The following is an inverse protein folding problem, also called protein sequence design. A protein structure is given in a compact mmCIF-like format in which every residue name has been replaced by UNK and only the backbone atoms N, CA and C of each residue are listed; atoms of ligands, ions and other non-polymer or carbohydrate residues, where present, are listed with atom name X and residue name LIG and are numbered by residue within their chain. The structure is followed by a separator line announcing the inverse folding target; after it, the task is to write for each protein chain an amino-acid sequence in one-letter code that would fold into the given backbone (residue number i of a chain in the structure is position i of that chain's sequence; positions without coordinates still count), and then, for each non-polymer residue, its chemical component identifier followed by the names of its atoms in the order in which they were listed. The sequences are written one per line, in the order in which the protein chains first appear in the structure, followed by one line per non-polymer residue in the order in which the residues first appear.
data_IF_816469121450
#
_entry.id   IF_816469121450
#
_cell.length_a   1.000
_cell.length_b   1.000
_cell.length_c   1.000
_cell.angle_alpha   90.00
_cell.angle_beta   90.00
_cell.angle_gamma   90.00
#
_symmetry.space_group_name_H-M   'P 1'
#
loop_
_entity.id
_entity.type
_entity.pdbx_description
1 polymer ?
#
# COMPACT_ATOMS: atom_id res chain seq x y z
N UNK A 1 -3.47 16.23 -2.17
CA UNK A 1 -2.80 15.08 -1.86
C UNK A 1 -3.68 14.97 -0.15
N UNK A 2 -4.81 16.25 0.03
CA UNK A 2 -5.71 15.78 1.47
C UNK A 2 -6.52 14.86 0.83
N UNK A 3 -6.95 15.24 -0.22
CA UNK A 3 -8.60 14.48 -0.85
C UNK A 3 -7.89 13.35 -1.28
N UNK A 4 -6.88 12.74 -1.72
CA UNK A 4 -6.31 11.05 -1.54
C UNK A 4 -6.96 10.68 -0.32
N UNK A 5 -6.58 11.31 1.01
CA UNK A 5 -6.78 10.20 2.23
C UNK A 5 -8.51 10.30 2.50
N UNK A 6 -9.48 11.20 1.75
CA UNK A 6 -10.72 11.05 2.54
C UNK A 6 -11.38 10.20 1.63
N UNK A 7 -11.21 9.48 0.61
CA UNK A 7 -12.03 8.64 -0.40
C UNK A 7 -11.31 7.18 -0.01
N UNK A 8 -11.82 6.26 -0.58
CA UNK A 8 -11.72 4.67 -0.71
C UNK A 8 -10.53 4.67 -1.65
N UNK A 9 -9.62 3.72 -1.20
CA UNK A 9 -8.68 3.27 -1.74
C UNK A 9 -8.17 1.44 -2.36
N UNK A 10 -7.51 0.99 -3.15
CA UNK A 10 -7.17 -0.38 -3.01
C UNK A 10 -5.93 -0.33 -2.71
N UNK A 11 -5.56 -1.27 -1.78
CA UNK A 11 -4.09 -1.75 -1.05
C UNK A 11 -3.71 -3.08 -1.97
N UNK A 12 -2.46 -2.98 -2.61
CA UNK A 12 -1.57 -4.86 -2.80
C UNK A 12 -0.95 -5.13 -0.97
N UNK A 13 -0.42 -6.22 -1.52
CA UNK A 13 0.20 -7.14 -0.67
C UNK A 13 1.46 -6.02 0.22
N UNK A 14 2.52 -5.37 -0.98
CA UNK A 14 3.82 -5.14 0.06
C UNK A 14 3.49 -3.41 1.40
N UNK A 15 2.34 -2.76 0.65
CA UNK A 15 2.01 -1.56 1.93
C UNK A 15 1.68 -1.87 3.04
N UNK A 16 0.93 -3.31 3.25
CA UNK A 16 0.52 -4.07 4.47
C UNK A 16 1.48 -4.49 4.94
N UNK A 17 2.22 -5.76 4.51
CA UNK A 17 3.35 -5.78 4.67
C UNK A 17 4.33 -5.19 5.10
N UNK A 18 4.59 -4.19 4.94
CA UNK A 18 5.90 -3.16 5.40
C UNK A 18 5.15 -2.62 6.44
N UNK A 19 4.12 -1.96 6.67
CA UNK A 19 3.17 -1.38 8.09
C UNK A 19 3.59 -2.41 9.13
N UNK A 20 2.67 -3.73 8.81
CA UNK A 20 2.67 -4.52 9.68
C UNK A 20 3.90 -4.88 10.73
N UNK A 21 4.87 -5.30 9.76
CA UNK A 21 6.54 -5.49 10.39
C UNK A 21 6.93 -4.35 11.03
N UNK A 22 6.18 -3.37 10.55
CA UNK A 22 6.90 -1.88 11.99
C UNK A 22 5.69 -2.01 13.13
N UNK A 23 4.69 -2.78 12.82
CA UNK A 23 3.85 -2.45 14.25
C UNK A 23 2.80 -1.25 14.26
N UNK A 24 2.68 -0.76 12.32
CA UNK A 24 1.77 0.03 12.07
C UNK A 24 0.87 -0.38 11.02
N UNK A 25 0.22 -1.20 11.09
CA UNK A 25 -0.92 -1.93 10.44
C UNK A 25 -2.57 -0.79 10.74
N UNK A 26 -2.05 -0.80 11.98
CA UNK A 26 -3.75 0.26 12.40
C UNK A 26 -3.82 1.61 11.44
N UNK A 27 -2.57 1.81 10.69
CA UNK A 27 -2.44 3.03 10.14
C UNK A 27 -3.20 3.17 8.98
N UNK A 28 -3.45 2.03 8.44
CA UNK A 28 -4.27 2.12 7.45
C UNK A 28 -6.52 2.47 7.46
N UNK A 29 -6.50 2.33 8.82
CA UNK A 29 -8.17 2.42 9.62
C UNK A 29 -8.17 4.06 10.00
N UNK A 30 -7.02 4.21 9.98
CA UNK A 30 -6.66 5.85 10.65
C UNK A 30 -6.50 6.69 9.33
N UNK A 31 -5.96 6.70 8.52
CA UNK A 31 -5.31 7.23 7.16
C UNK A 31 -6.43 7.19 6.09
N UNK A 32 -7.54 6.16 5.84
CA UNK A 32 -8.61 5.83 5.09
C UNK A 32 -9.68 5.97 5.58
N UNK A 33 -10.91 5.95 5.14
CA UNK A 33 -12.49 6.24 5.06
C UNK A 33 -12.63 4.53 5.07
N UNK A 34 -11.98 4.10 3.94
CA UNK A 34 -12.05 2.35 3.49
C UNK A 34 -10.80 1.73 2.80
N UNK A 35 -10.42 1.21 3.31
CA UNK A 35 -9.23 0.21 2.31
C UNK A 35 -10.07 -0.62 1.93
N UNK A 36 -9.98 -1.63 0.54
CA UNK A 36 -9.98 -2.57 -0.65
C UNK A 36 -8.70 -3.22 -0.77
N UNK A 37 -9.00 -4.62 -0.88
CA UNK A 37 -8.06 -4.97 -1.57
C UNK A 37 -8.82 -6.50 -2.08
N UNK A 38 -7.89 -7.11 -2.76
CA UNK A 38 -8.48 -8.47 -3.27
C UNK A 38 -8.62 -9.93 -2.76
N UNK A 39 -9.49 -10.78 -3.05
CA UNK A 39 -8.92 -12.20 -2.34
C UNK A 39 -7.44 -12.75 -2.95
N UNK A 40 -6.83 -12.09 -4.59
CA UNK A 40 -5.13 -12.89 -4.83
C UNK A 40 -4.79 -12.26 -3.61
N UNK A 41 -4.95 -10.76 -3.27
CA UNK A 41 -3.59 -10.30 -2.30
C UNK A 41 -3.86 -10.92 -1.17
N UNK A 42 -5.04 -10.79 -0.50
CA UNK A 42 -5.10 -12.27 0.71
C UNK A 42 -4.51 -13.33 0.61
N UNK A 43 -4.70 -14.19 -0.02
CA UNK A 43 -4.09 -15.12 -0.55
C UNK A 43 -2.31 -15.24 -0.53
N UNK A 44 -1.75 -14.33 -1.41
CA UNK A 44 -0.39 -13.78 -1.17
C UNK A 44 0.25 -13.58 0.10
N UNK A 45 -0.63 -12.95 0.76
CA UNK A 45 -0.41 -12.43 2.11
C UNK A 45 -0.30 -13.62 3.24
N UNK A 46 -1.15 -14.66 2.84
CA UNK A 46 -1.55 -15.82 3.75
C UNK A 46 -0.55 -16.57 3.27
N UNK A 47 0.31 -16.51 1.95
CA UNK A 47 1.26 -17.48 2.02
C UNK A 47 2.87 -16.77 2.40
N UNK A 48 2.40 -15.78 2.79
CA UNK A 48 4.01 -15.32 3.33
C UNK A 48 4.21 -15.51 5.21
N UNK A 49 5.69 -15.77 6.02
CA UNK A 49 5.83 -16.39 7.19
C UNK A 49 5.13 -16.23 7.79
N UNK A 50 5.20 -16.80 9.06
CA UNK A 50 4.27 -16.68 10.34
C UNK A 50 4.32 -15.32 11.28
N UNK A 51 5.64 -14.85 11.08
CA UNK A 51 5.99 -13.97 11.63
C UNK A 51 5.05 -12.45 12.48
N UNK A 52 4.06 -12.33 11.23
CA UNK A 52 3.66 -11.40 11.10
C UNK A 52 2.24 -11.37 10.55
N UNK A 53 1.76 -12.61 10.50
CA UNK A 53 0.26 -13.22 10.51
C UNK A 53 -0.40 -12.60 11.28
N UNK A 54 -0.65 -12.72 12.61
CA UNK A 54 -1.56 -12.08 12.96
C UNK A 54 -1.35 -10.46 13.06
N UNK A 55 -0.73 -9.98 13.07
CA UNK A 55 -0.63 -8.71 12.30
C UNK A 55 -1.38 -7.89 11.21
N UNK A 56 -1.02 -9.18 10.05
CA UNK A 56 -1.84 -8.82 9.24
C UNK A 56 -3.10 -9.01 8.65
N UNK A 57 -3.70 -10.72 9.39
CA UNK A 57 -4.37 -10.66 9.73
C UNK A 57 -5.70 -9.49 10.71
N UNK A 58 -5.15 -9.31 11.93
CA UNK A 58 -5.64 -7.92 12.20
C UNK A 58 -5.77 -6.79 11.51
N UNK A 59 -5.22 -6.58 10.64
CA UNK A 59 -4.87 -5.35 9.88
C UNK A 59 -6.34 -5.55 8.08
N UNK A 60 -6.23 -6.74 7.77
CA UNK A 60 -7.22 -7.39 6.85
C UNK A 60 -8.83 -7.21 7.56
N UNK A 61 -9.01 -7.59 8.42
CA UNK A 61 -10.30 -7.73 9.49
C UNK A 61 -11.14 -6.25 9.27
N UNK A 62 -9.98 -5.10 9.22
CA UNK A 62 -10.49 -3.81 8.74
C UNK A 62 -10.30 -3.38 7.58
N UNK A 63 -10.73 -4.56 6.52
CA UNK A 63 -10.55 -3.86 5.16
C UNK A 63 -11.49 -4.40 4.41
N UNK A 64 -12.51 -4.12 3.19
CA UNK A 64 -13.10 -4.77 2.50
C UNK A 64 -11.96 -5.73 1.48
N UNK A 65 -12.62 -6.89 1.42
CA UNK A 65 -12.07 -7.85 0.88
C UNK A 65 -13.16 -8.11 -0.25
N UNK A 66 -12.78 -7.87 -1.27
CA UNK A 66 -13.23 -8.51 -2.42
C UNK A 66 -13.16 -9.67 -4.22
N UNK A 67 -13.71 -10.07 -4.22
CA UNK A 67 -13.39 -11.33 -5.55
C UNK A 67 -12.39 -10.68 -6.57
N UNK A 68 -11.21 -11.12 -6.81
CA UNK A 68 -10.07 -10.73 -8.14
C UNK A 68 -11.17 -11.11 -8.83
N UNK A 69 -11.22 -9.73 -9.76
CA UNK A 69 -11.74 -9.53 -11.23
C UNK A 69 -10.94 -9.91 -12.12
N UNK A 70 -11.40 -10.54 -13.57
CA UNK A 70 -10.60 -11.12 -14.58
C UNK A 70 -9.68 -10.04 -14.72
N UNK A 71 -8.17 -10.47 -15.09
CA UNK A 71 -6.84 -9.51 -15.03
C UNK A 71 -7.13 -9.44 -17.31
N UNK A 72 -6.82 -8.53 -17.23
CA UNK A 72 -6.65 -8.31 -18.83
C UNK A 72 -5.47 -8.76 -19.00
N UNK A 73 -5.13 -9.43 -19.83
CA UNK A 73 -3.95 -10.65 -20.30
C UNK A 73 -3.08 -9.60 -20.67
N UNK A 74 -2.87 -8.45 -21.11
CA UNK A 74 -1.90 -7.57 -21.59
C UNK A 74 -0.90 -6.56 -20.26
N UNK A 75 -2.08 -6.59 -19.17
CA UNK A 75 -1.67 -6.78 -17.48
C UNK A 75 -0.91 -7.42 -17.52
N UNK A 76 -0.78 -9.06 -16.97
CA UNK A 76 -0.47 -9.84 -16.98
C UNK A 76 1.07 -10.09 -16.98
N UNK A 77 1.08 -9.93 -18.11
CA UNK A 77 2.32 -9.80 -18.96
C UNK A 77 3.24 -8.51 -18.46
N UNK A 78 3.40 -7.19 -17.51
CA UNK A 78 3.86 -6.55 -17.06
C UNK A 78 3.67 -6.45 -15.97
N UNK A 79 2.68 -6.47 -14.96
CA UNK A 79 2.16 -6.77 -13.65
C UNK A 79 2.46 -8.23 -12.94
N UNK A 80 2.81 -7.96 -11.56
CA UNK A 80 2.71 -9.30 -11.08
C UNK A 80 0.86 -9.66 -10.77
N UNK A 81 0.30 -10.60 -10.25
CA UNK A 81 -0.72 -11.05 -10.30
C UNK A 81 -1.43 -10.36 -9.59
N UNK A 82 -1.48 -9.69 -8.19
CA UNK A 82 -1.35 -9.05 -7.14
C UNK A 82 -1.74 -7.64 -7.55
N UNK A 83 -0.82 -6.70 -8.08
CA UNK A 83 -1.06 -5.46 -8.50
C UNK A 83 -1.84 -5.46 -9.88
N UNK A 84 -1.78 -6.47 -10.48
CA UNK A 84 -2.45 -6.41 -11.88
C UNK A 84 -4.18 -6.39 -11.54
N UNK A 85 -4.50 -7.11 -10.42
CA UNK A 85 -5.83 -7.41 -10.03
C UNK A 85 -6.15 -5.99 -8.86
N UNK A 86 -5.24 -5.81 -8.10
CA UNK A 86 -5.39 -4.11 -7.57
C UNK A 86 -5.90 -3.01 -8.78
N UNK A 87 -5.15 -3.00 -9.44
CA UNK A 87 -5.51 -2.14 -10.33
C UNK A 87 -7.12 -2.33 -11.06
N UNK A 88 -7.22 -3.80 -11.48
CA UNK A 88 -8.66 -3.97 -12.52
C UNK A 88 -9.64 -3.62 -11.17
N UNK A 89 -9.30 -4.14 -10.02
CA UNK A 89 -10.21 -3.79 -8.99
C UNK A 89 -10.53 -2.05 -8.85
N UNK A 90 -9.76 -1.20 -8.77
CA UNK A 90 -10.10 -0.30 -8.76
C UNK A 90 -10.91 0.60 -10.23
N UNK A 91 -10.46 0.39 -11.03
CA UNK A 91 -10.65 0.29 -12.53
C UNK A 91 -12.51 0.11 -12.24
N UNK A 92 -12.80 -1.29 -11.76
CA UNK A 92 -13.92 -2.04 -11.63
C UNK A 92 -14.91 -1.26 -11.06
N UNK A 93 -14.67 -1.05 -9.72
CA UNK A 93 -15.20 -0.21 -8.77
C UNK A 93 -15.35 1.13 -9.04
N UNK A 94 -14.57 2.04 -9.52
CA UNK A 94 -14.69 3.39 -10.18
C UNK A 94 -13.61 4.11 -8.78
N UNK A 95 -13.00 3.46 -7.98
CA UNK A 95 -12.12 3.78 -7.39
C UNK A 95 -10.81 4.46 -8.00
N UNK A 96 -10.26 5.82 -7.61
CA UNK A 96 -9.27 6.67 -8.50
C UNK A 96 -7.95 6.50 -7.40
N UNK A 97 -7.40 5.99 -6.28
CA UNK A 97 -6.69 5.90 -5.36
C UNK A 97 -6.37 4.47 -5.17
N UNK A 98 -5.16 4.15 -5.09
CA UNK A 98 -4.32 2.91 -5.35
C UNK A 98 -3.18 3.00 -4.25
N UNK A 99 -2.57 1.74 -3.29
CA UNK A 99 -1.50 1.79 -1.92
C UNK A 99 -0.63 1.01 -3.19
N UNK A 100 0.42 1.23 -3.35
CA UNK A 100 1.40 0.73 -3.95
C UNK A 100 3.08 1.30 -4.17
N UNK A 101 3.92 0.12 -3.87
CA UNK A 101 5.56 0.57 -3.70
C UNK A 101 6.13 0.05 -4.76
N UNK A 102 6.00 -0.92 -5.68
CA UNK A 102 6.93 -1.14 -6.69
C UNK A 102 6.50 -0.06 -7.80
N UNK A 103 7.88 -0.04 -8.53
CA UNK A 103 7.63 1.42 -9.28
C UNK A 103 6.87 1.23 -10.80
N UNK A 104 7.14 0.11 -11.35
CA UNK A 104 6.52 -1.15 -12.63
C UNK A 104 4.46 -0.62 -12.53
N UNK A 105 3.89 -1.07 -11.00
CA UNK A 105 2.55 -0.78 -10.40
C UNK A 105 2.88 0.77 -10.48
N UNK A 106 3.50 1.45 -9.62
CA UNK A 106 3.03 2.63 -9.72
C UNK A 106 2.63 3.60 -10.75
N UNK A 107 3.81 3.00 -12.23
CA UNK A 107 3.75 3.51 -13.67
C UNK A 107 2.62 3.43 -13.97
N UNK A 108 2.43 1.93 -14.21
CA UNK A 108 0.95 1.50 -14.87
C UNK A 108 -0.40 2.59 -14.26
N UNK A 109 -0.19 2.07 -13.15
CA UNK A 109 -1.33 2.81 -12.56
C UNK A 109 -1.83 4.64 -12.99
N UNK A 110 -0.49 5.44 -12.80
CA UNK A 110 -0.84 6.34 -13.13
C UNK A 110 -0.47 6.66 -14.51
N UNK A 111 -0.25 5.99 -15.34
CA UNK A 111 -0.34 6.27 -17.04
C UNK A 111 -1.13 5.53 -17.85
N UNK A 112 -1.62 4.13 -17.28
CA UNK A 112 -2.39 3.74 -18.33
C UNK A 112 -3.88 4.03 -17.54
N UNK A 113 -3.65 3.93 -16.06
CA UNK A 113 -4.97 3.74 -15.33
C UNK A 113 -5.68 4.90 -15.17
N UNK A 114 -4.96 5.87 -14.94
CA UNK A 114 -4.72 7.53 -14.57
C UNK A 114 -5.33 7.51 -12.93
N UNK A 115 -4.96 6.43 -12.51
CA UNK A 115 -5.11 6.52 -10.84
C UNK A 115 -4.20 7.30 -10.06
N UNK A 116 -4.23 7.59 -8.91
CA UNK A 116 -3.80 8.25 -8.21
C UNK A 116 -2.82 7.43 -7.05
N UNK A 117 -1.95 7.63 -6.90
CA UNK A 117 -1.09 6.46 -6.04
C UNK A 117 -0.13 7.01 -4.93
N UNK A 118 -0.33 5.97 -3.75
CA UNK A 118 0.33 6.15 -2.77
C UNK A 118 1.70 5.20 -2.43
N UNK A 119 2.64 5.52 -2.01
CA UNK A 119 3.23 4.10 -1.51
C UNK A 119 3.15 4.19 0.20
N UNK A 120 4.33 3.19 0.51
CA UNK A 120 4.37 2.86 2.44
C UNK A 120 4.98 4.42 2.48
N UNK A 121 6.22 4.95 1.97
CA UNK A 121 6.59 6.07 1.88
C UNK A 121 5.58 7.30 2.30
N UNK A 122 4.74 7.66 1.36
CA UNK A 122 3.31 8.75 1.88
C UNK A 122 2.34 7.99 2.76
N UNK A 123 2.53 6.97 3.17
CA UNK A 123 1.53 6.63 4.23
C UNK A 123 2.14 6.93 5.55
N UNK A 124 3.96 6.76 5.38
CA UNK A 124 4.29 7.57 6.97
C UNK A 124 4.79 8.63 6.74
N UNK A 125 4.49 9.64 5.90
CA UNK A 125 4.59 11.64 5.51
C UNK A 125 3.31 11.78 6.44
N UNK A 126 2.10 11.17 5.63
CA UNK A 126 0.67 11.40 5.94
C UNK A 126 0.40 11.20 7.69
N UNK A 127 0.81 10.05 8.19
CA UNK A 127 0.45 9.63 9.54
C UNK A 127 1.44 10.67 9.93
N UNK A 128 2.42 11.07 10.37
CA UNK A 128 3.12 12.09 10.83
C UNK A 128 2.73 13.26 10.50
N UNK A 129 2.15 13.76 9.42
CA UNK A 129 1.47 14.90 9.20
C UNK A 129 0.04 14.85 10.43
N UNK A 130 -0.44 14.16 10.53
CA UNK A 130 -1.42 13.69 11.41
C UNK A 130 -1.59 13.24 12.83
N UNK A 131 -0.29 13.19 13.08
CA UNK A 131 0.29 13.28 14.90
C UNK A 131 0.08 11.65 14.88
N UNK A 132 -0.21 10.63 14.23
CA UNK A 132 -0.70 9.15 14.52
C UNK A 132 1.16 8.55 14.76
N UNK A 133 2.24 9.23 14.45
CA UNK A 133 3.59 8.67 14.92
C UNK A 133 4.57 10.16 14.95
N UNK A 134 5.20 9.97 15.51
CA UNK A 134 5.89 11.03 16.35
C UNK A 134 7.37 11.34 15.51
N UNK A 135 7.93 10.29 14.60
CA UNK A 135 8.83 10.36 13.64
C UNK A 135 8.57 9.45 12.66
N UNK A 136 9.47 9.70 11.22
CA UNK A 136 9.25 8.55 9.98
C UNK A 136 10.61 8.25 9.85
N UNK A 137 11.55 8.37 10.38
CA UNK A 137 13.27 7.74 10.32
C UNK A 137 12.76 6.19 10.73
N UNK A 138 12.57 6.00 12.36
CA UNK A 138 12.64 5.26 13.25
C UNK A 138 11.25 3.68 12.14
N UNK A 139 10.64 4.16 11.81
CA UNK A 139 9.65 3.07 10.93
C UNK A 139 9.88 2.91 9.54
N UNK A 140 10.67 3.97 9.12
CA UNK A 140 11.13 3.65 7.48
C UNK A 140 12.50 2.89 7.16
N UNK A 141 13.47 2.89 8.59
CA UNK A 141 14.45 2.45 9.24
C UNK A 141 13.75 0.84 9.39
N UNK A 142 13.39 0.29 10.15
CA UNK A 142 12.16 -1.26 10.28
C UNK A 142 11.78 -1.57 8.48
N UNK A 143 11.09 -0.60 8.06
CA UNK A 143 10.81 -1.32 7.13
C UNK A 143 11.87 -1.69 5.75
N UNK A 144 12.92 -0.93 5.71
CA UNK A 144 13.66 -1.02 5.11
C UNK A 144 14.26 -2.17 5.38
N UNK A 145 15.21 -2.50 6.52
CA UNK A 145 15.53 -3.84 7.25
C UNK A 145 14.58 -4.75 6.89
N UNK A 146 13.59 -4.80 6.90
CA UNK A 146 12.54 -5.70 6.68
C UNK A 146 11.93 -6.02 5.08
N UNK A 147 12.88 -6.01 4.05
CA UNK A 147 12.75 -5.91 3.00
C UNK A 147 12.48 -4.87 1.79
N UNK A 148 11.58 -3.82 2.17
CA UNK A 148 10.80 -2.92 1.45
C UNK A 148 12.61 -2.24 0.62
N UNK A 149 12.80 -2.30 -0.24
CA UNK A 149 13.59 -1.51 -0.96
C UNK A 149 13.21 -0.22 -1.39
N UNK A 150 14.06 1.00 -0.58
CA UNK A 150 13.82 2.42 -1.34
C UNK A 150 15.49 2.97 -1.23
N UNK A 151 15.12 3.41 -2.35
CA UNK A 151 16.69 4.18 -2.93
C UNK A 151 17.01 4.99 -1.87
N UNK A 152 18.19 5.44 -1.62
CA UNK A 152 19.24 6.10 -0.54
C UNK A 152 18.48 7.88 -0.99
N UNK A 153 18.44 7.98 -1.94
CA UNK A 153 17.16 9.36 -2.96
C UNK A 153 16.19 9.69 -2.28
N UNK A 154 15.08 8.34 -2.04
CA UNK A 154 13.79 8.43 -2.13
C UNK A 154 13.74 8.70 -0.10
N UNK A 155 14.56 8.01 0.24
CA UNK A 155 14.89 7.36 1.81
C UNK A 155 14.82 8.91 2.34
N UNK A 156 16.38 9.80 1.77
CA UNK A 156 16.57 11.09 2.18
C UNK A 156 15.65 12.35 1.92
N UNK A 157 14.99 12.26 0.47
CA UNK A 157 13.64 13.28 0.36
C UNK A 157 12.72 12.81 1.48
N UNK A 158 12.02 11.32 1.59
CA UNK A 158 11.40 10.86 3.08
C UNK A 158 11.34 11.78 3.85
N UNK A 159 12.62 11.60 4.35
CA UNK A 159 13.14 12.08 5.98
C UNK A 159 12.87 13.55 5.66
N UNK A 160 13.18 14.40 4.85
CA UNK A 160 13.28 16.17 4.37
C UNK A 160 11.86 16.38 4.76
N UNK A 161 10.92 15.74 3.69
CA UNK A 161 9.36 16.00 3.59
C UNK A 161 8.92 15.95 5.31
N UNK A 162 9.24 15.01 5.97
CA UNK A 162 8.74 14.70 7.41
C UNK A 162 9.35 15.81 8.14
N UNK A 163 10.65 16.64 7.76
CA UNK A 163 11.49 17.37 8.75
C UNK A 163 11.88 16.92 9.74
N UNK A 164 12.90 15.28 9.26
CA UNK A 164 14.14 14.82 9.84
C UNK A 164 15.01 14.94 8.84
#
# INVERSE_FOLDING_TARGET
MSEFFQRPVVCNTSPVISLCKAGLGHLFASLFPKVLTTRKVVEELQAKDASDALSIQATLEAFEILPTPPVDPMLSTILDPGEASVMQLAKEYGISGVVLDERRGRRVAMDVFGLEVVGTCGLLLRAKKLSLIPEVKAPLDLIIANGLFISPRLRLQCLRMAGE
#
